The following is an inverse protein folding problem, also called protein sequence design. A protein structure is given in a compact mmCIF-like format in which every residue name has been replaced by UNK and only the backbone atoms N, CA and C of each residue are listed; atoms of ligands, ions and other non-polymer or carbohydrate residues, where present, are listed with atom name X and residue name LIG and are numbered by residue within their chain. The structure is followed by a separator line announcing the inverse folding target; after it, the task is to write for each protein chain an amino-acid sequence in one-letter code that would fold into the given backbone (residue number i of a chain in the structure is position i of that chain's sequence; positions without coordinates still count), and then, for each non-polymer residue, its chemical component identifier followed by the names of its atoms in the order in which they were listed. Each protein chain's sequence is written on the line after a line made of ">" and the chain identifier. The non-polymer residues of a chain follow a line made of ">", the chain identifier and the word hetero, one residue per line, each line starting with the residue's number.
data_IF_024908159707
#
_entry.id   IF_024908159707
#
_cell.length_a   1.000
_cell.length_b   1.000
_cell.length_c   1.000
_cell.angle_alpha   90.00
_cell.angle_beta   90.00
_cell.angle_gamma   90.00
#
_symmetry.space_group_name_H-M   'P 1'
#
loop_
_entity.id
_entity.type
_entity.pdbx_description
1 polymer ?
#
# COMPACT_ATOMS: atom_id res chain seq x y z
N UNK A 1 5.21 -14.10 -23.35
CA UNK A 1 5.02 -15.09 -22.05
C UNK A 1 4.63 -13.96 -20.98
N UNK A 2 4.51 -12.50 -21.28
CA UNK A 2 4.08 -11.39 -20.49
C UNK A 2 3.13 -11.91 -19.23
N UNK A 3 2.05 -12.63 -20.59
CA UNK A 3 0.56 -13.77 -19.26
C UNK A 3 1.37 -13.74 -18.37
N UNK A 4 2.36 -14.72 -18.45
CA UNK A 4 2.34 -15.95 -17.04
C UNK A 4 3.10 -14.69 -16.00
N UNK A 5 3.19 -13.43 -16.41
CA UNK A 5 4.40 -12.76 -15.14
C UNK A 5 2.88 -11.79 -14.63
N UNK A 6 2.08 -11.15 -15.37
CA UNK A 6 0.72 -10.67 -15.04
C UNK A 6 0.45 -12.10 -14.17
N UNK A 7 0.05 -13.14 -14.56
CA UNK A 7 -0.90 -14.25 -13.89
C UNK A 7 -0.12 -14.54 -11.98
N UNK A 8 1.19 -14.22 -12.39
CA UNK A 8 2.16 -14.86 -11.07
C UNK A 8 1.24 -13.75 -9.74
N UNK A 9 1.41 -12.34 -10.34
CA UNK A 9 0.77 -11.38 -9.16
C UNK A 9 -0.51 -11.20 -8.91
N UNK A 10 -1.28 -12.42 -9.20
CA UNK A 10 -2.87 -12.46 -9.32
C UNK A 10 -3.03 -13.80 -7.76
N UNK A 11 -4.00 -12.92 -7.36
CA UNK A 11 -4.88 -14.20 -6.12
C UNK A 11 -6.03 -14.93 -7.26
N UNK A 12 -5.85 -15.94 -6.27
CA UNK A 12 -6.77 -17.02 -6.91
C UNK A 12 -7.82 -16.99 -5.76
N UNK A 13 -7.49 -17.20 -4.89
CA UNK A 13 -8.46 -16.92 -3.19
C UNK A 13 -8.49 -16.08 -2.57
N UNK A 14 -9.10 -15.73 -1.63
CA UNK A 14 -9.72 -14.97 -0.66
C UNK A 14 -8.36 -15.36 0.36
N UNK A 15 -8.53 -16.78 0.73
CA UNK A 15 -7.35 -17.07 1.58
C UNK A 15 -5.76 -16.52 1.16
N UNK A 16 -5.35 -16.53 -0.26
CA UNK A 16 -3.81 -16.15 -0.13
C UNK A 16 -3.83 -14.33 0.10
N UNK A 17 -4.70 -13.98 0.24
CA UNK A 17 -4.55 -12.50 1.00
C UNK A 17 -5.15 -12.70 2.27
N UNK A 18 -5.82 -13.29 3.31
CA UNK A 18 -5.66 -13.54 4.65
C UNK A 18 -4.43 -13.88 5.06
N UNK A 19 -3.69 -14.99 4.31
CA UNK A 19 -2.10 -15.37 4.52
C UNK A 19 -0.98 -14.39 4.51
N UNK A 20 -1.29 -13.30 3.73
CA UNK A 20 -0.52 -12.05 3.39
C UNK A 20 -0.62 -11.35 4.55
N UNK A 21 -2.32 -10.93 4.85
CA UNK A 21 -2.32 -9.88 6.07
C UNK A 21 -1.34 -10.30 7.05
N UNK A 22 -1.98 -11.76 7.61
CA UNK A 22 -1.50 -12.44 8.64
C UNK A 22 0.05 -12.18 8.50
N UNK A 23 0.41 -12.95 7.75
CA UNK A 23 1.89 -12.95 8.23
C UNK A 23 2.78 -11.56 8.05
N UNK A 24 2.28 -10.35 7.21
CA UNK A 24 2.68 -9.37 7.42
C UNK A 24 2.27 -9.00 8.69
N UNK A 25 0.99 -8.90 9.54
CA UNK A 25 0.69 -8.46 11.10
C UNK A 25 1.96 -9.38 12.05
N UNK A 26 2.44 -9.99 11.68
CA UNK A 26 3.22 -11.32 12.73
C UNK A 26 4.71 -11.27 12.41
N UNK A 27 4.90 -10.40 11.33
CA UNK A 27 6.15 -9.65 10.97
C UNK A 27 6.71 -11.16 10.26
N UNK A 28 5.82 -12.26 9.88
CA UNK A 28 6.81 -13.36 9.40
C UNK A 28 6.61 -13.26 7.83
N UNK A 29 6.67 -12.24 6.87
CA UNK A 29 6.19 -12.10 5.63
C UNK A 29 7.98 -11.87 5.11
N UNK A 30 8.14 -12.80 4.57
CA UNK A 30 10.06 -12.23 3.54
C UNK A 30 9.89 -11.20 3.11
N UNK A 31 10.78 -10.53 3.43
CA UNK A 31 11.16 -9.39 2.71
C UNK A 31 10.88 -9.27 1.35
N UNK A 32 11.42 -10.37 0.31
CA UNK A 32 11.30 -10.64 -0.97
C UNK A 32 9.58 -10.26 -0.95
N UNK A 33 8.69 -10.84 -0.43
CA UNK A 33 7.36 -11.15 -0.59
C UNK A 33 6.95 -9.75 -0.11
N UNK A 34 7.25 -8.72 0.45
CA UNK A 34 7.10 -7.41 0.78
C UNK A 34 6.73 -6.32 -0.06
N UNK A 35 6.25 -6.78 -1.76
CA UNK A 35 6.38 -6.15 -2.67
C UNK A 35 5.35 -4.87 -2.82
N UNK A 36 5.27 -3.90 -3.54
CA UNK A 36 4.37 -2.80 -4.13
C UNK A 36 3.00 -3.57 -4.01
N UNK A 37 2.79 -4.64 -5.14
CA UNK A 37 1.50 -5.40 -4.59
C UNK A 37 1.05 -5.93 -3.57
N UNK A 38 1.96 -6.27 -2.41
CA UNK A 38 1.48 -6.77 -1.21
C UNK A 38 1.34 -5.33 -0.74
N UNK A 39 1.73 -3.93 -0.52
CA UNK A 39 1.57 -3.11 0.35
C UNK A 39 0.05 -2.93 -0.30
N UNK A 40 -0.33 -2.72 -1.46
CA UNK A 40 -1.34 -2.26 -1.50
C UNK A 40 -2.27 -3.29 -1.20
N UNK A 41 -2.30 -4.45 -1.30
CA UNK A 41 -3.13 -5.29 -0.75
C UNK A 41 -3.32 -5.12 0.85
N UNK A 42 -2.07 -5.09 1.11
CA UNK A 42 -2.74 -5.12 3.31
C UNK A 42 -3.59 -3.54 3.09
N UNK A 43 -3.22 -2.46 2.64
CA UNK A 43 -3.81 -1.22 2.42
C UNK A 43 -5.67 -1.64 2.20
N UNK A 44 -5.76 -2.32 1.38
CA UNK A 44 -7.19 -2.55 0.85
C UNK A 44 -8.06 -3.23 1.96
N UNK A 45 -7.01 -4.39 2.06
CA UNK A 45 -8.06 -5.00 3.35
C UNK A 45 -7.89 -4.62 5.07
N UNK A 46 -7.04 -3.47 4.83
CA UNK A 46 -7.49 -2.82 6.25
C UNK A 46 -8.86 -1.95 6.00
N UNK A 47 -8.72 -1.13 5.01
CA UNK A 47 -9.71 0.10 4.18
C UNK A 47 -11.53 -1.09 4.22
N UNK A 48 -11.32 -1.86 4.27
CA UNK A 48 -12.41 -2.59 3.68
C UNK A 48 -12.80 -3.46 5.77
N UNK A 49 -12.38 -3.57 6.10
CA UNK A 49 -12.25 -3.88 7.32
C UNK A 49 -12.94 -2.99 8.65
N UNK A 50 -11.84 -1.49 8.54
CA UNK A 50 -12.09 -0.73 9.22
C UNK A 50 -12.16 0.99 8.97
N UNK A 51 -12.65 1.59 9.74
CA UNK A 51 -12.72 3.06 8.72
C UNK A 51 -11.24 3.78 8.50
N UNK A 52 -11.49 4.65 8.28
CA UNK A 52 -10.60 5.23 7.76
C UNK A 52 -8.95 5.51 8.62
N UNK A 53 -9.42 6.29 10.34
CA UNK A 53 -8.72 6.22 11.27
C UNK A 53 -8.02 5.08 11.88
N UNK A 54 -8.80 3.94 11.78
CA UNK A 54 -8.65 3.10 12.06
C UNK A 54 -7.78 2.19 11.15
N UNK A 55 -7.78 2.39 10.11
CA UNK A 55 -7.06 1.56 8.89
C UNK A 55 -5.62 2.30 9.22
N UNK A 56 -5.66 3.52 8.58
CA UNK A 56 -4.42 4.15 9.10
C UNK A 56 -3.74 3.84 9.75
N UNK A 57 -4.10 3.92 11.11
CA UNK A 57 -3.41 3.86 12.21
C UNK A 57 -2.93 2.40 12.61
N UNK A 58 -3.81 1.06 11.76
CA UNK A 58 -3.18 -0.56 11.81
C UNK A 58 -2.24 -0.60 10.73
N UNK A 59 -1.84 -0.01 9.16
CA UNK A 59 -1.69 0.30 8.31
C UNK A 59 0.01 1.02 8.86
N UNK A 60 -0.08 1.90 9.17
CA UNK A 60 1.25 2.67 9.89
C UNK A 60 1.74 1.64 10.81
N UNK A 61 1.15 1.26 12.12
CA UNK A 61 1.81 0.34 13.00
C UNK A 61 2.15 -0.75 12.36
N UNK A 62 1.71 -1.20 11.63
CA UNK A 62 1.95 -2.56 11.17
C UNK A 62 3.29 -2.65 10.19
N UNK A 63 3.54 -1.50 9.24
CA UNK A 63 4.77 -1.35 8.39
C UNK A 63 6.04 -0.76 9.32
N UNK A 64 5.60 -0.52 10.64
CA UNK A 64 6.76 0.06 11.11
C UNK A 64 6.90 -1.04 12.02
N UNK A 65 5.84 -2.06 12.40
CA UNK A 65 6.33 -3.15 13.40
C UNK A 65 7.50 -4.02 12.74
N UNK A 66 6.86 -4.22 11.46
CA UNK A 66 7.43 -5.22 9.86
C UNK A 66 9.23 -4.65 10.06
N UNK A 67 9.42 -3.76 10.30
CA UNK A 67 10.45 -2.83 9.36
C UNK A 67 11.46 -3.15 11.12
N UNK A 68 10.82 -2.89 11.88
CA UNK A 68 11.72 -3.35 13.44
C UNK A 68 12.07 -4.55 12.98
N UNK A 69 10.76 -5.47 13.15
CA UNK A 69 11.18 -6.58 13.09
C UNK A 69 12.52 -7.87 11.72
N UNK A 70 12.21 -6.94 10.83
CA UNK A 70 13.27 -7.41 9.78
C UNK A 70 14.58 -6.18 9.54
N UNK A 71 14.87 -5.64 11.13
CA UNK A 71 16.05 -4.83 11.01
C UNK A 71 16.15 -3.67 9.57
N UNK A 72 14.85 -2.96 9.13
CA UNK A 72 14.82 -1.76 8.38
C UNK A 72 15.23 -0.28 9.56
N UNK A 73 16.17 0.17 9.67
CA UNK A 73 15.79 1.35 9.95
C UNK A 73 15.36 2.64 10.06
N UNK A 74 14.63 3.26 10.29
CA UNK A 74 14.34 4.59 10.14
C UNK A 74 15.52 5.43 9.79
N UNK A 75 15.42 6.11 8.57
CA UNK A 75 16.75 7.02 8.43
C UNK A 75 16.29 8.54 7.37
N UNK A 76 17.09 9.30 7.32
CA UNK A 76 16.59 10.35 6.48
C UNK A 76 15.87 9.95 4.67
N UNK A 77 16.88 8.88 4.57
CA UNK A 77 16.77 8.22 3.44
C UNK A 77 16.14 6.36 2.75
N UNK A 78 15.77 6.42 4.27
CA UNK A 78 15.32 4.95 4.17
C UNK A 78 14.32 4.66 5.04
N UNK A 79 13.29 3.78 4.97
CA UNK A 79 12.58 2.92 5.91
C UNK A 79 10.95 3.75 5.68
N UNK A 80 10.53 3.86 6.74
CA UNK A 80 8.84 4.11 6.82
C UNK A 80 9.20 5.63 6.34
N UNK A 81 7.93 5.78 5.90
CA UNK A 81 7.79 6.81 4.75
C UNK A 81 6.40 7.04 4.96
N UNK A 82 5.94 8.25 5.78
CA UNK A 82 4.12 8.56 6.56
C UNK A 82 3.84 9.61 4.87
N UNK A 83 4.37 10.34 3.96
CA UNK A 83 3.50 10.68 3.30
C UNK A 83 3.20 9.51 1.94
N UNK A 84 4.16 8.79 1.94
CA UNK A 84 3.82 7.34 0.72
C UNK A 84 2.61 6.95 1.44
N UNK A 85 2.83 6.26 2.58
CA UNK A 85 1.87 5.62 3.12
C UNK A 85 0.31 6.10 2.82
N UNK A 86 0.40 7.72 3.21
CA UNK A 86 -1.09 8.08 3.65
C UNK A 86 -1.25 8.09 1.84
N UNK A 87 -0.55 8.67 0.96
CA UNK A 87 -0.81 8.86 -0.55
C UNK A 87 -1.22 7.51 -0.78
N UNK A 88 -0.73 6.17 -0.82
CA UNK A 88 -0.86 4.86 -0.91
C UNK A 88 -3.07 4.62 -0.35
N UNK A 89 -2.60 4.72 0.60
CA UNK A 89 -3.73 4.88 1.19
C UNK A 89 -5.48 5.46 1.02
N UNK A 90 -4.89 6.93 0.64
CA UNK A 90 -6.19 7.67 -0.25
C UNK A 90 -6.13 6.99 -1.70
N UNK A 91 -5.13 6.65 -2.33
CA UNK A 91 -5.64 5.87 -3.85
C UNK A 91 -6.12 4.37 -3.43
N UNK A 92 -6.06 4.02 -2.86
CA UNK A 92 -6.99 2.71 -2.27
C UNK A 92 -8.03 3.30 -1.92
N UNK A 93 -8.63 4.09 -1.00
CA UNK A 93 -9.74 4.49 -0.36
C UNK A 93 -10.72 5.04 -1.59
N UNK A 94 -9.89 5.99 -2.47
CA UNK A 94 -10.74 6.09 -4.06
C UNK A 94 -10.82 5.20 -4.93
N UNK A 95 -10.26 3.98 -4.51
CA UNK A 95 -10.65 3.09 -5.70
C UNK A 95 -11.67 2.29 -5.08
N UNK A 96 -11.72 2.08 -3.87
CA UNK A 96 -12.79 1.31 -3.41
C UNK A 96 -14.50 2.15 -3.20
N UNK A 97 -14.60 3.62 -3.11
CA UNK A 97 -15.18 4.64 -3.68
C UNK A 97 -15.99 4.62 -4.80
N UNK A 98 -15.34 4.01 -5.49
CA UNK A 98 -15.95 4.32 -7.03
C UNK A 98 -16.96 3.05 -7.07
N UNK A 99 -18.59 3.87 -8.06
CA UNK A 99 -19.27 2.59 -8.03
C UNK A 99 -19.19 1.30 -8.68
N UNK A 100 -18.30 1.47 -9.55
CA UNK A 100 -18.07 0.33 -10.20
C UNK A 100 -17.18 -1.35 -9.61
N UNK A 101 -16.93 -0.79 -8.13
CA UNK A 101 -16.63 -1.61 -7.67
C UNK A 101 -17.13 -1.72 -6.03
N UNK A 102 -18.50 -1.77 -6.13
CA UNK A 102 -19.72 -2.01 -5.01
C UNK A 102 -19.77 -3.28 -5.37
N UNK A 103 -19.66 -3.60 -4.11
CA UNK A 103 -20.28 -5.47 -4.02
C UNK A 103 -19.51 -6.30 -5.16
N UNK A 104 -18.32 -6.05 -5.22
CA UNK A 104 -17.55 -6.65 -5.89
C UNK A 104 -16.30 -7.47 -4.61
N UNK A 105 -15.99 -9.00 -4.79
CA UNK A 105 -15.16 -10.07 -4.09
C UNK A 105 -13.89 -9.33 -3.95
N UNK A 106 -13.31 -9.76 -2.75
CA UNK A 106 -11.82 -9.24 -2.00
C UNK A 106 -10.95 -9.70 -3.52
N UNK A 107 -10.99 -10.94 -3.83
CA UNK A 107 -10.19 -11.45 -4.84
C UNK A 107 -10.01 -10.18 -6.18
N UNK A 108 -11.55 -9.89 -6.57
CA UNK A 108 -11.65 -8.97 -7.44
C UNK A 108 -11.40 -7.39 -7.51
N UNK A 109 -11.46 -7.26 -6.06
CA UNK A 109 -10.79 -6.09 -6.28
C UNK A 109 -9.28 -5.99 -5.74
N UNK A 110 -8.76 -7.23 -5.50
CA UNK A 110 -7.14 -6.51 -4.70
C UNK A 110 -6.50 -6.89 -6.10
N UNK A 111 -6.98 -7.88 -7.49
CA UNK A 111 -6.64 -8.15 -8.92
C UNK A 111 -6.42 -6.81 -9.46
N UNK A 112 -7.24 -6.28 -9.83
CA UNK A 112 -7.80 -4.76 -10.52
C UNK A 112 -7.25 -3.69 -9.57
N UNK A 113 -7.14 -3.79 -8.52
CA UNK A 113 -6.15 -2.92 -7.70
C UNK A 113 -4.25 -2.69 -8.32
N UNK A 114 -4.26 -4.09 -8.01
CA UNK A 114 -2.91 -4.44 -8.43
C UNK A 114 -2.10 -3.92 -9.37
N UNK A 115 -3.05 -4.61 -10.50
CA UNK A 115 -2.80 -4.48 -12.46
C UNK A 115 -3.20 -3.02 -12.44
N UNK A 116 -3.91 -1.86 -11.84
CA UNK A 116 -3.83 -0.45 -12.04
C UNK A 116 -3.21 0.47 -11.31
N UNK A 117 -2.68 0.51 -10.46
CA UNK A 117 -1.73 1.12 -9.80
C UNK A 117 -0.72 0.92 -9.87
N UNK A 118 -0.01 1.58 -10.59
CA UNK A 118 1.22 1.72 -10.74
C UNK A 118 2.28 2.55 -9.56
N UNK A 119 3.53 1.91 -9.43
CA UNK A 119 4.38 2.29 -8.63
C UNK A 119 5.00 3.58 -8.77
N UNK A 120 4.93 4.05 -9.75
CA UNK A 120 5.11 5.59 -10.14
C UNK A 120 4.33 6.62 -9.87
N UNK A 121 3.39 6.12 -9.56
CA UNK A 121 1.82 7.72 -9.35
C UNK A 121 2.63 8.32 -8.86
N UNK A 122 3.11 8.36 -7.50
CA UNK A 122 3.54 9.00 -6.15
C UNK A 122 4.01 10.54 -6.94
N UNK A 123 5.39 10.10 -8.10
CA UNK A 123 5.99 10.73 -8.96
C UNK A 123 5.21 11.55 -9.85
N UNK A 124 3.69 11.54 -10.57
CA UNK A 124 3.05 12.25 -10.79
C UNK A 124 2.33 13.72 -10.23
N UNK A 125 2.64 13.62 -8.55
CA UNK A 125 1.73 14.15 -7.91
C UNK A 125 2.67 15.53 -6.94
N UNK A 126 4.01 14.72 -6.81
CA UNK A 126 5.07 15.03 -6.20
C UNK A 126 6.53 15.33 -6.91
N UNK A 127 7.07 16.17 -7.02
CA UNK A 127 8.34 16.65 -7.39
C UNK A 127 9.27 15.50 -6.01
N UNK A 128 10.46 14.57 -6.91
CA UNK A 128 11.34 14.21 -6.62
C UNK A 128 11.87 14.55 -4.72
N UNK A 129 12.29 16.08 -5.30
CA UNK A 129 12.74 16.55 -4.04
C UNK A 129 11.91 16.83 -2.74
N UNK A 130 10.40 16.63 -2.77
CA UNK A 130 9.11 17.10 -1.84
C UNK A 130 8.86 16.00 -1.32
N UNK A 131 8.87 14.67 -2.32
CA UNK A 131 8.52 13.32 -2.00
C UNK A 131 9.61 12.75 -0.85
N UNK A 132 10.92 12.81 -1.30
CA UNK A 132 12.25 12.20 -0.57
C UNK A 132 12.71 13.11 0.17
N UNK A 133 12.24 14.54 0.53
CA UNK A 133 12.68 15.37 1.44
C UNK A 133 12.27 14.37 3.28
N UNK A 134 13.02 15.21 4.10
CA UNK A 134 12.71 14.04 5.37
C UNK A 134 11.26 14.65 5.77
N UNK A 135 10.69 15.99 5.54
CA UNK A 135 9.78 16.85 5.62
C UNK A 135 8.57 15.51 6.07
N UNK A 136 8.43 14.90 4.30
CA UNK A 136 7.48 14.38 3.55
C UNK A 136 7.66 13.14 4.30
N UNK A 137 9.05 12.51 4.78
CA UNK A 137 8.95 11.51 5.65
C UNK A 137 8.52 10.87 6.55
N UNK A 138 8.50 11.97 7.48
CA UNK A 138 7.96 12.05 8.93
C UNK A 138 6.18 12.28 8.87
N UNK A 139 5.82 13.24 8.24
CA UNK A 139 4.74 13.80 8.16
C UNK A 139 3.97 13.64 6.75
N UNK A 140 2.85 13.86 6.58
CA UNK A 140 2.08 14.29 5.55
C UNK A 140 2.51 15.61 4.69
N UNK A 141 2.61 15.45 3.65
CA UNK A 141 3.06 17.17 2.84
C UNK A 141 1.91 17.18 1.62
N UNK A 142 1.34 18.29 1.42
CA UNK A 142 0.41 17.79 0.11
C UNK A 142 1.31 17.70 -0.89
N UNK A 143 0.56 17.02 -2.21
CA UNK A 143 1.53 17.48 -3.58
C UNK A 143 1.56 18.43 -4.03
N UNK A 144 2.74 19.30 -4.69
CA UNK A 144 3.27 20.26 -5.08
C UNK A 144 3.40 19.89 -6.86
N UNK A 145 2.50 18.92 -7.15
CA UNK A 145 2.55 18.90 -8.62
C UNK A 145 1.30 18.78 -9.30
N UNK A 146 0.55 18.09 -8.51
CA UNK A 146 -0.87 17.63 -8.78
C UNK A 146 -1.60 17.20 -7.30
N UNK A 147 -2.65 17.88 -7.81
CA UNK A 147 -3.39 17.17 -5.83
C UNK A 147 -3.76 15.85 -6.31
N UNK A 148 -4.31 15.39 -5.01
CA UNK A 148 -4.37 14.15 -5.35
C UNK A 148 -6.32 13.88 -4.63
N UNK A 149 -7.06 13.47 -5.68
CA UNK A 149 -8.42 13.93 -5.44
C UNK A 149 -9.49 13.00 -4.08
#
# INVERSE_FOLDING_TARGET
>A
MSVLTIDAARFRAAEEIFSLVRRFDDCTLPRAEWTHAAHLTVALWYLLEFDWPEATARVRGGIRRYNAAHAVPTTPTGGYHETLTIFWLRVVRSFLEAERNEGRSLVSLANELVADADAGLPLRHYTRARLFSTEARVAWVEPDLKPLD
#
